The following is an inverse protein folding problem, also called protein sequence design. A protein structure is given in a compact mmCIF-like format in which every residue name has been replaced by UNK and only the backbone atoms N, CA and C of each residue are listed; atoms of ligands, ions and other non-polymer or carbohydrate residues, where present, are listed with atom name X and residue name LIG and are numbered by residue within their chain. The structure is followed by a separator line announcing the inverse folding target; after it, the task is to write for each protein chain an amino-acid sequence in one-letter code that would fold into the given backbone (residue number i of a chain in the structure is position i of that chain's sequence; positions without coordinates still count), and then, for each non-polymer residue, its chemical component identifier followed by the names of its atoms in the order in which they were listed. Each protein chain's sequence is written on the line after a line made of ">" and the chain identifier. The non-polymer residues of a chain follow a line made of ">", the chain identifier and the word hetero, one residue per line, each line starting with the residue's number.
data_IF_124578180282
#
_entry.id   IF_124578180282
#
_cell.length_a   1.000
_cell.length_b   1.000
_cell.length_c   1.000
_cell.angle_alpha   90.00
_cell.angle_beta   90.00
_cell.angle_gamma   90.00
#
_symmetry.space_group_name_H-M   'P 1'
#
loop_
_entity.id
_entity.type
_entity.pdbx_description
1 polymer ?
#
# COMPACT_ATOMS: atom_id res chain seq x y z
N UNK A 1 -28.87 4.97 44.26
CA UNK A 1 -30.01 5.09 43.70
C UNK A 1 -29.17 6.06 41.94
N UNK A 2 -28.18 4.85 41.53
CA UNK A 2 -28.68 4.51 40.25
C UNK A 2 -28.10 5.88 39.38
N UNK A 3 -26.51 5.76 39.10
CA UNK A 3 -26.65 6.76 38.06
C UNK A 3 -25.35 5.69 37.46
N UNK A 4 -26.40 4.59 36.55
CA UNK A 4 -25.84 3.64 35.92
C UNK A 4 -25.51 3.88 34.51
N UNK A 5 -24.00 4.41 34.74
CA UNK A 5 -22.67 4.79 33.86
C UNK A 5 -22.79 3.67 32.73
N UNK A 6 -23.68 4.02 31.21
CA UNK A 6 -24.10 3.36 30.52
C UNK A 6 -22.72 2.84 29.14
N UNK A 7 -23.02 1.87 29.38
CA UNK A 7 -21.02 1.31 28.84
C UNK A 7 -21.12 1.73 27.64
N UNK A 8 -19.72 2.47 26.91
CA UNK A 8 -19.29 2.94 25.90
C UNK A 8 -19.74 2.05 24.50
N UNK A 9 -21.10 2.31 23.84
CA UNK A 9 -21.20 2.37 22.71
C UNK A 9 -20.48 2.73 21.89
N UNK A 10 -19.74 2.21 20.54
CA UNK A 10 -19.18 2.74 19.79
C UNK A 10 -20.11 3.35 18.97
N UNK A 11 -19.56 4.59 18.74
CA UNK A 11 -20.54 5.57 17.74
C UNK A 11 -20.27 5.31 16.36
N UNK A 12 -21.12 5.26 15.41
CA UNK A 12 -20.93 4.93 14.49
C UNK A 12 -19.97 5.89 13.61
N UNK A 13 -19.42 6.61 13.82
CA UNK A 13 -17.90 7.52 13.84
C UNK A 13 -16.78 6.40 13.92
N UNK A 14 -16.57 5.93 15.03
CA UNK A 14 -15.31 4.92 15.39
C UNK A 14 -15.45 3.93 14.43
N UNK A 15 -16.45 3.12 14.14
CA UNK A 15 -16.63 1.95 12.89
C UNK A 15 -16.07 2.42 11.46
N UNK A 16 -16.40 3.45 10.92
CA UNK A 16 -16.11 4.07 9.94
C UNK A 16 -14.18 3.82 9.98
N UNK A 17 -13.70 5.19 10.82
CA UNK A 17 -12.61 5.12 11.54
C UNK A 17 -11.84 4.02 11.35
N UNK A 18 -12.37 3.04 12.18
CA UNK A 18 -11.29 1.67 12.18
C UNK A 18 -11.64 0.81 11.19
N UNK A 19 -12.46 1.23 10.40
CA UNK A 19 -12.78 0.27 9.05
C UNK A 19 -11.33 0.84 7.76
N UNK A 20 -11.34 2.58 7.77
CA UNK A 20 -10.28 3.09 6.89
C UNK A 20 -9.08 2.65 7.42
N UNK A 21 -8.64 3.10 8.41
CA UNK A 21 -7.15 1.98 9.03
C UNK A 21 -6.91 0.71 8.78
N UNK A 22 -8.40 0.32 9.28
CA UNK A 22 -7.36 -1.25 8.57
C UNK A 22 -7.50 -0.85 7.25
N UNK A 23 -7.82 -0.78 5.99
CA UNK A 23 -7.97 -0.26 4.80
C UNK A 23 -6.20 0.03 4.43
N UNK A 24 -5.95 0.93 5.09
CA UNK A 24 -4.84 1.49 5.23
C UNK A 24 -3.66 0.42 5.72
N UNK A 25 -4.15 -0.10 6.97
CA UNK A 25 -3.10 -0.97 6.96
C UNK A 25 -2.63 -1.85 6.02
N UNK A 26 -3.90 -2.16 5.48
CA UNK A 26 -3.60 -3.62 4.57
C UNK A 26 -2.89 -3.26 3.37
N UNK A 27 -3.68 -2.05 2.88
CA UNK A 27 -2.44 -1.52 2.04
C UNK A 27 -0.93 -1.48 2.01
N UNK A 28 -0.50 -0.49 3.20
CA UNK A 28 0.80 -1.08 3.61
C UNK A 28 1.74 -2.11 3.70
N UNK A 29 0.93 -2.92 4.21
CA UNK A 29 1.34 -4.57 3.90
C UNK A 29 1.58 -4.60 2.97
N UNK A 30 0.83 -4.46 1.70
CA UNK A 30 0.60 -5.06 0.49
C UNK A 30 1.89 -4.24 -0.39
N UNK A 31 1.80 -3.16 0.18
CA UNK A 31 3.05 -2.26 -0.40
C UNK A 31 4.69 -2.17 -0.33
N UNK A 32 4.61 -3.15 1.55
CA UNK A 32 6.01 -3.44 1.78
C UNK A 32 6.26 -5.06 1.59
N UNK A 33 5.30 -5.69 1.16
CA UNK A 33 5.65 -6.60 0.49
C UNK A 33 5.88 -6.60 -1.60
N UNK A 34 5.46 -5.33 -1.50
CA UNK A 34 5.71 -5.27 -3.47
C UNK A 34 7.03 -4.67 -3.33
N UNK A 35 7.80 -3.85 -2.12
CA UNK A 35 9.38 -3.26 -1.98
C UNK A 35 9.81 -4.70 -1.95
N UNK A 36 9.79 -5.76 -1.46
CA UNK A 36 10.45 -6.75 -1.31
C UNK A 36 10.81 -7.54 -2.31
N UNK A 37 9.90 -7.87 -2.98
CA UNK A 37 9.86 -8.42 -4.39
C UNK A 37 10.30 -7.83 -5.50
N UNK A 38 10.27 -6.35 -5.27
CA UNK A 38 11.47 -5.42 -6.29
C UNK A 38 12.46 -5.32 -6.26
N UNK A 39 12.82 -5.70 -4.86
CA UNK A 39 14.21 -5.72 -4.45
C UNK A 39 14.77 -7.30 -4.70
N UNK A 40 13.98 -8.18 -4.65
CA UNK A 40 14.66 -9.21 -5.52
C UNK A 40 15.23 -9.21 -6.62
N UNK A 41 16.13 -10.16 -7.53
CA UNK A 41 17.05 -10.23 -7.96
C UNK A 41 16.57 -10.86 -8.98
N UNK A 42 15.47 -11.82 -8.96
CA UNK A 42 14.63 -12.92 -9.87
C UNK A 42 13.37 -11.91 -10.27
N UNK A 43 13.45 -10.65 -10.29
CA UNK A 43 11.93 -10.18 -10.74
C UNK A 43 12.82 -9.17 -11.88
N UNK A 44 11.96 -9.29 -12.99
CA UNK A 44 12.16 -8.94 -14.16
C UNK A 44 11.54 -7.81 -14.17
N UNK A 45 12.36 -6.12 -14.94
CA UNK A 45 11.51 -5.14 -14.96
C UNK A 45 9.77 -5.52 -15.89
N UNK A 46 9.48 -6.17 -16.57
CA UNK A 46 8.39 -6.22 -16.94
C UNK A 46 7.53 -6.67 -15.71
N UNK A 47 7.92 -7.68 -14.63
CA UNK A 47 7.17 -8.00 -14.08
C UNK A 47 7.14 -6.83 -12.64
N UNK A 48 8.12 -6.04 -12.58
CA UNK A 48 8.04 -5.29 -11.75
C UNK A 48 7.10 -4.24 -12.09
N UNK A 49 6.81 -3.38 -13.11
CA UNK A 49 5.75 -3.03 -14.03
C UNK A 49 4.61 -3.62 -13.37
N UNK A 50 4.47 -4.90 -13.95
CA UNK A 50 3.62 -5.12 -13.89
C UNK A 50 2.99 -5.34 -11.79
N UNK A 51 3.27 -5.38 -11.23
CA UNK A 51 3.51 -6.00 -9.87
C UNK A 51 2.37 -4.10 -9.27
N UNK A 52 3.48 -3.26 -9.45
CA UNK A 52 3.48 -1.75 -9.39
C UNK A 52 2.15 -1.37 -10.02
N UNK A 53 1.41 -2.21 -11.56
CA UNK A 53 0.27 -1.95 -11.40
C UNK A 53 -0.52 -2.06 -11.22
N UNK A 54 -0.53 -3.83 -10.24
CA UNK A 54 -1.56 -4.77 -9.72
C UNK A 54 -1.92 -3.56 -8.38
N UNK A 55 -0.56 -3.16 -7.55
CA UNK A 55 -0.62 -2.71 -6.42
C UNK A 55 -1.56 -1.15 -6.58
N UNK A 56 -1.00 -0.54 -7.44
CA UNK A 56 -2.42 0.90 -7.78
C UNK A 56 -3.54 0.55 -7.76
N UNK A 57 -4.19 -0.66 -8.94
CA UNK A 57 -5.27 -1.29 -9.00
C UNK A 57 -6.28 -1.59 -7.36
N UNK A 58 -5.05 -2.47 -6.81
CA UNK A 58 -5.67 -2.33 -5.60
C UNK A 58 -5.93 -1.44 -4.38
N UNK A 59 -5.02 -0.73 -4.68
CA UNK A 59 -5.09 0.57 -4.02
C UNK A 59 -6.33 1.44 -4.07
N UNK A 60 -6.32 2.09 -5.42
CA UNK A 60 -7.79 2.24 -5.73
C UNK A 60 -9.13 1.50 -5.89
N UNK A 61 -9.01 0.63 -5.41
CA UNK A 61 -10.21 -0.31 -5.15
C UNK A 61 -10.59 -0.04 -3.51
N UNK A 62 -9.82 -0.08 -2.75
CA UNK A 62 -9.81 0.52 -1.19
C UNK A 62 -9.65 1.67 -1.22
N UNK A 63 -9.54 2.97 -1.85
CA UNK A 63 -9.63 3.69 -2.01
C UNK A 63 -9.94 4.92 -3.17
N UNK A 64 -10.91 5.03 -3.88
CA UNK A 64 -10.96 5.57 -5.39
C UNK A 64 -11.01 6.88 -4.95
N UNK A 65 -10.81 7.59 -3.84
CA UNK A 65 -10.52 9.11 -4.46
C UNK A 65 -9.44 9.70 -4.00
N UNK A 66 -8.72 8.60 -3.42
CA UNK A 66 -6.85 8.35 -2.83
C UNK A 66 -6.10 8.55 -3.81
N UNK A 67 -6.35 8.60 -5.12
CA UNK A 67 -5.26 8.00 -6.12
C UNK A 67 -3.89 8.91 -5.90
N UNK A 68 -3.64 10.19 -5.64
CA UNK A 68 -3.01 11.59 -5.63
C UNK A 68 -1.76 11.24 -4.80
N UNK A 69 -2.46 10.47 -3.41
CA UNK A 69 -1.71 10.48 -2.10
C UNK A 69 -1.41 8.81 -2.31
N UNK A 70 -1.60 7.92 -3.02
CA UNK A 70 -0.99 6.99 -3.43
C UNK A 70 0.19 6.74 -4.20
N UNK A 71 0.38 7.58 -5.33
CA UNK A 71 0.78 8.37 -6.63
C UNK A 71 2.66 9.10 -5.66
N UNK A 72 1.78 9.83 -4.77
CA UNK A 72 2.94 10.74 -3.91
C UNK A 72 3.55 9.41 -2.99
N UNK A 73 3.19 8.47 -1.86
CA UNK A 73 3.48 8.07 -1.18
C UNK A 73 4.15 6.58 -1.71
N UNK A 74 3.84 5.79 -2.68
CA UNK A 74 4.09 4.44 -2.96
C UNK A 74 4.92 4.57 -4.52
N UNK A 75 4.62 5.36 -4.87
CA UNK A 75 5.53 5.68 -6.73
C UNK A 75 6.62 6.03 -6.19
N UNK A 76 7.08 6.61 -5.27
CA UNK A 76 8.51 7.28 -4.81
C UNK A 76 9.11 6.28 -3.97
N UNK A 77 8.42 5.60 -3.47
CA UNK A 77 9.02 3.92 -2.60
C UNK A 77 9.69 3.47 -3.81
N UNK A 78 8.87 2.72 -4.49
CA UNK A 78 9.02 1.87 -5.85
C UNK A 78 10.17 2.50 -6.93
N UNK A 79 10.02 3.56 -7.29
CA UNK A 79 11.16 3.91 -8.19
C UNK A 79 12.43 4.40 -7.66
N UNK A 80 12.50 4.20 -6.24
CA UNK A 80 13.82 4.53 -5.82
C UNK A 80 14.33 2.95 -5.97
N UNK A 81 13.37 1.58 -5.84
CA UNK A 81 14.07 0.64 -5.54
C UNK A 81 14.63 0.65 -6.87
N UNK A 82 13.34 0.25 -7.90
CA UNK A 82 13.78 0.37 -9.52
C UNK A 82 15.45 0.99 -10.05
N UNK A 83 15.42 2.67 -9.75
CA UNK A 83 16.46 3.00 -9.99
C UNK A 83 17.46 2.39 -8.92
N UNK A 84 17.87 1.75 -8.64
CA UNK A 84 18.89 1.45 -7.44
C UNK A 84 19.01 -0.01 -8.56
N UNK A 85 18.08 -0.70 -8.75
CA UNK A 85 18.81 -2.06 -8.93
C UNK A 85 18.96 -2.00 -10.40
N UNK A 86 18.32 -0.95 -11.65
CA UNK A 86 18.76 -0.68 -13.02
C UNK A 86 20.34 -0.10 -12.66
N UNK A 87 20.55 0.44 -11.72
CA UNK A 87 21.85 1.17 -11.50
C UNK A 87 22.97 -0.11 -11.43
N UNK A 88 22.43 -1.04 -10.73
CA UNK A 88 23.14 -2.26 -9.73
C UNK A 88 23.50 -3.42 -10.75
N UNK A 89 22.46 -3.82 -11.93
CA UNK A 89 21.67 -4.55 -12.57
C UNK A 89 21.68 -4.66 -13.80
N UNK A 90 22.75 -4.88 -15.09
CA UNK A 90 21.89 -5.09 -16.15
C UNK A 90 20.91 -5.81 -16.66
N UNK A 91 21.19 -6.88 -15.86
CA UNK A 91 20.15 -8.25 -16.14
C UNK A 91 18.77 -7.74 -16.10
N UNK A 92 18.26 -6.87 -15.29
CA UNK A 92 17.12 -6.44 -14.61
C UNK A 92 16.49 -5.81 -15.89
N UNK A 93 16.97 -5.18 -17.40
CA UNK A 93 16.57 -5.12 -18.11
C UNK A 93 16.02 -6.01 -19.18
N UNK A 94 16.70 -7.16 -18.84
CA UNK A 94 16.37 -8.71 -19.59
C UNK A 94 14.95 -9.32 -19.19
#
# INVERSE_FOLDING_TARGET
>A
MTDARKPNQPHAGDRAVQEERQKAWQLSRVADLICLLLASPSVSVVQACRLIHLTKRFALMLFPDKEAVFEMIYRSRFNRIISERMSRSPEFLN
#
